data_IF_741236965643
#
_entry.id   IF_741236965643
#
_cell.length_a   1.000
_cell.length_b   1.000
_cell.length_c   1.000
_cell.angle_alpha   90.00
_cell.angle_beta   90.00
_cell.angle_gamma   90.00
#
_symmetry.space_group_name_H-M   'P 1'
#
loop_
_entity.id
_entity.type
_entity.pdbx_description
1 polymer ?
#
# COMPACT_ATOMS: atom_id res chain seq x y z
N UNK A 1 13.93 -5.38 -19.76
CA UNK A 1 15.35 -6.91 -18.50
C UNK A 1 14.35 -7.27 -18.01
N UNK A 2 14.08 -8.23 -17.79
CA UNK A 2 13.45 -9.07 -16.61
C UNK A 2 14.44 -8.78 -15.34
N UNK A 3 13.86 -8.92 -14.25
CA UNK A 3 14.26 -9.33 -12.66
C UNK A 3 14.15 -10.44 -12.19
N UNK A 4 14.42 -11.16 -11.31
CA UNK A 4 14.63 -12.45 -10.38
C UNK A 4 13.35 -12.53 -10.42
N UNK A 5 12.65 -11.65 -9.84
CA UNK A 5 11.05 -11.77 -9.38
C UNK A 5 10.00 -11.09 -9.92
N UNK A 6 10.40 -10.51 -11.14
CA UNK A 6 9.88 -9.94 -12.28
C UNK A 6 10.08 -9.99 -13.85
N UNK A 7 8.86 -10.91 -14.37
CA UNK A 7 9.28 -11.16 -15.94
C UNK A 7 8.34 -10.83 -17.02
N UNK A 8 8.14 -9.49 -16.51
CA UNK A 8 7.46 -8.05 -17.41
C UNK A 8 8.61 -7.53 -18.70
N UNK A 9 8.04 -7.80 -19.63
CA UNK A 9 9.49 -6.10 -19.93
C UNK A 9 8.76 -5.12 -19.55
N UNK A 10 9.78 -3.96 -19.90
CA UNK A 10 9.68 -3.14 -19.18
C UNK A 10 8.60 -2.20 -19.72
N UNK A 11 8.25 -2.06 -20.97
CA UNK A 11 7.42 -1.45 -21.67
C UNK A 11 5.52 -1.69 -21.49
N UNK A 12 5.68 -3.33 -20.45
CA UNK A 12 4.40 -3.68 -20.08
C UNK A 12 3.96 -3.35 -19.01
N UNK A 13 4.71 -2.65 -17.99
CA UNK A 13 4.70 -1.88 -17.12
C UNK A 13 4.19 -0.16 -16.74
N UNK A 14 3.00 0.05 -15.88
CA UNK A 14 2.75 1.17 -16.09
C UNK A 14 3.67 2.51 -15.33
N UNK A 15 3.58 3.83 -15.45
CA UNK A 15 4.50 4.36 -14.66
C UNK A 15 3.59 4.48 -13.47
N UNK A 16 2.71 4.33 -13.06
CA UNK A 16 1.50 4.32 -11.83
C UNK A 16 1.35 2.97 -11.68
N UNK A 17 1.56 2.45 -10.26
CA UNK A 17 1.43 0.92 -10.14
C UNK A 17 0.43 0.85 -8.03
N UNK A 18 -0.76 0.58 -8.59
CA UNK A 18 -1.30 -0.23 -7.33
C UNK A 18 -0.52 -1.45 -6.43
N UNK A 19 -0.40 -1.04 -5.62
CA UNK A 19 0.22 -2.41 -4.67
C UNK A 19 -0.21 -2.88 -3.91
N UNK A 20 -1.28 -3.77 -3.48
CA UNK A 20 -2.17 -4.57 -2.95
C UNK A 20 -0.92 -5.77 -2.53
N UNK A 21 -1.36 -5.81 -0.63
CA UNK A 21 -0.89 -7.63 -0.44
C UNK A 21 -0.71 -8.59 -0.97
N UNK A 22 -2.26 -8.93 -1.41
CA UNK A 22 -2.89 -10.05 -1.94
C UNK A 22 -2.66 -10.01 -2.97
N UNK A 23 -2.35 -10.89 -4.01
CA UNK A 23 -2.47 -11.56 -5.35
C UNK A 23 -3.81 -11.71 -5.95
N UNK A 24 -5.05 -12.16 -5.35
CA UNK A 24 -5.72 -12.37 -5.47
C UNK A 24 -6.88 -11.20 -5.19
N UNK A 25 -6.68 -10.09 -4.80
CA UNK A 25 -6.74 -8.75 -4.61
C UNK A 25 -6.17 -7.71 -5.73
N UNK A 26 -5.18 -7.82 -6.14
CA UNK A 26 -4.48 -7.43 -6.98
C UNK A 26 -5.30 -7.88 -8.67
N UNK A 27 -5.56 -9.63 -8.44
CA UNK A 27 -6.66 -9.40 -9.48
C UNK A 27 -7.79 -9.40 -9.34
N UNK A 28 -8.25 -9.35 -8.75
CA UNK A 28 -9.87 -8.37 -8.27
C UNK A 28 -9.87 -7.06 -8.60
N UNK A 29 -8.94 -6.30 -8.40
CA UNK A 29 -8.69 -4.62 -9.14
C UNK A 29 -8.83 -4.93 -10.60
N UNK A 30 -7.69 -5.45 -10.90
CA UNK A 30 -7.35 -5.59 -12.39
C UNK A 30 -8.71 -6.21 -13.41
N UNK A 31 -9.45 -6.67 -12.86
CA UNK A 31 -10.56 -7.08 -13.73
C UNK A 31 -11.45 -6.73 -13.52
N UNK A 32 -11.74 -5.97 -12.52
CA UNK A 32 -13.00 -4.99 -11.91
C UNK A 32 -13.11 -3.49 -12.40
N UNK A 33 -11.15 -3.13 -12.05
CA UNK A 33 -11.48 -1.75 -13.19
C UNK A 33 -11.01 -1.31 -13.82
N UNK A 34 -10.39 -2.33 -14.47
CA UNK A 34 -9.28 -1.67 -15.41
C UNK A 34 -9.37 -2.37 -16.63
N UNK A 35 -9.95 -1.35 -18.20
CA UNK A 35 -9.94 -1.72 -18.99
C UNK A 35 -8.81 -2.75 -19.96
N UNK A 36 -9.29 -3.98 -20.80
CA UNK A 36 -8.47 -4.97 -21.39
C UNK A 36 -7.17 -5.17 -20.09
N UNK A 37 -7.53 -6.12 -18.91
CA UNK A 37 -6.35 -5.93 -18.24
C UNK A 37 -5.91 -7.46 -18.67
N UNK A 38 -3.90 -7.24 -18.97
CA UNK A 38 -3.42 -8.12 -19.53
C UNK A 38 -2.44 -8.70 -18.50
N UNK A 39 -2.16 -10.07 -17.95
CA UNK A 39 -1.32 -10.58 -17.06
C UNK A 39 0.08 -10.60 -17.34
N UNK A 40 0.70 -9.56 -16.79
CA UNK A 40 2.00 -9.33 -16.93
C UNK A 40 3.33 -9.96 -17.08
N UNK A 41 3.49 -9.82 -15.30
CA UNK A 41 3.86 -10.54 -14.36
C UNK A 41 3.31 -12.28 -13.64
N UNK A 42 3.83 -13.56 -13.83
CA UNK A 42 2.91 -14.72 -13.19
C UNK A 42 4.34 -14.79 -11.94
N UNK A 43 4.98 -14.41 -12.03
CA UNK A 43 6.06 -15.05 -11.38
C UNK A 43 6.56 -15.26 -9.84
N UNK A 44 6.15 -16.38 -9.09
CA UNK A 44 6.16 -16.57 -7.51
C UNK A 44 4.94 -16.30 -7.24
N UNK A 45 3.63 -16.53 -8.14
CA UNK A 45 2.45 -15.99 -7.07
C UNK A 45 2.08 -14.55 -7.45
N UNK A 46 2.77 -14.07 -7.68
CA UNK A 46 2.92 -12.19 -7.02
C UNK A 46 2.59 -11.64 -8.39
N UNK A 47 1.32 -11.80 -9.03
CA UNK A 47 0.44 -11.49 -9.99
C UNK A 47 0.74 -9.51 -10.07
N UNK A 48 1.04 -9.71 -11.54
CA UNK A 48 0.53 -8.06 -12.16
C UNK A 48 0.26 -8.20 -13.54
N UNK A 49 -1.11 -7.10 -12.99
CA UNK A 49 -1.90 -6.67 -14.53
C UNK A 49 -1.47 -5.45 -14.79
N UNK A 50 -1.54 -5.31 -16.37
CA UNK A 50 -1.37 -3.52 -16.78
C UNK A 50 -2.33 -3.56 -17.71
N UNK A 51 -3.66 -2.73 -17.60
CA UNK A 51 -4.42 -2.08 -18.82
C UNK A 51 -4.60 -0.73 -18.73
N UNK A 52 -5.84 -0.23 -18.57
CA UNK A 52 -6.34 1.00 -18.48
C UNK A 52 -7.51 1.74 -17.74
N UNK A 53 -7.21 2.85 -17.22
CA UNK A 53 -7.95 3.18 -16.12
C UNK A 53 -8.37 4.57 -16.75
N UNK A 54 -10.01 4.95 -17.27
CA UNK A 54 -10.34 5.90 -17.99
C UNK A 54 -9.65 6.53 -18.90
N UNK A 55 -9.06 5.74 -19.40
CA UNK A 55 -7.84 5.34 -20.84
C UNK A 55 -6.39 6.07 -20.52
N UNK A 56 -5.84 5.97 -19.28
CA UNK A 56 -4.73 6.14 -19.06
C UNK A 56 -4.15 5.05 -18.36
N UNK A 57 -3.08 4.46 -18.73
CA UNK A 57 -2.32 3.19 -18.39
C UNK A 57 -2.35 2.83 -16.70
N UNK A 58 -2.29 2.15 -16.28
CA UNK A 58 -2.15 1.69 -14.91
C UNK A 58 -1.71 0.29 -14.55
N UNK A 59 -0.72 -0.04 -13.83
CA UNK A 59 -0.77 -1.71 -13.33
C UNK A 59 -1.10 -1.61 -12.20
N UNK A 60 -1.61 -3.03 -11.69
CA UNK A 60 -2.13 -3.24 -10.39
C UNK A 60 -1.00 -4.48 -9.92
N UNK A 61 -0.08 -5.14 -9.26
CA UNK A 61 0.75 -5.94 -8.99
C UNK A 61 0.71 -5.78 -7.11
N UNK A 62 0.40 -7.26 -6.79
CA UNK A 62 0.98 -7.53 -5.58
C UNK A 62 2.19 -7.49 -5.15
N UNK A 63 2.26 -6.84 -3.50
CA UNK A 63 3.34 -7.21 -3.33
C UNK A 63 3.44 -8.15 -2.52
N UNK A 64 2.74 -9.57 -1.77
CA UNK A 64 2.87 -10.18 -1.07
C UNK A 64 3.22 -9.30 0.59
N UNK A 65 3.03 -10.00 1.91
CA UNK A 65 3.16 -9.65 2.85
C UNK A 65 4.60 -9.14 3.39
N UNK A 66 4.57 -8.54 4.31
CA UNK A 66 5.89 -7.75 5.04
C UNK A 66 6.76 -7.34 4.62
N UNK A 67 7.59 -6.26 5.22
CA UNK A 67 8.14 -5.16 4.47
C UNK A 67 9.57 -6.04 3.59
N UNK A 68 9.95 -7.29 3.91
CA UNK A 68 11.27 -7.73 2.77
C UNK A 68 10.22 -8.27 1.54
N UNK A 69 9.30 -8.68 1.76
CA UNK A 69 8.16 -8.27 0.37
C UNK A 69 8.25 -7.84 -0.53
N UNK A 70 7.30 -6.32 -0.14
CA UNK A 70 7.33 -5.41 -0.71
C UNK A 70 8.48 -4.64 -0.92
N UNK A 71 9.26 -4.86 -0.26
CA UNK A 71 10.69 -4.34 -0.22
C UNK A 71 11.70 -4.84 -1.77
N UNK A 72 11.15 -5.95 -2.00
CA UNK A 72 11.96 -6.30 -3.20
C UNK A 72 10.91 -6.28 -4.32
N UNK A 73 9.71 -6.29 -4.70
CA UNK A 73 8.61 -5.81 -5.52
C UNK A 73 8.85 -4.08 -5.61
N UNK A 74 8.58 -3.50 -4.69
CA UNK A 74 8.88 -2.20 -4.61
C UNK A 74 9.93 -1.35 -5.70
N UNK A 75 10.89 -1.78 -4.68
CA UNK A 75 12.75 -1.97 -5.30
C UNK A 75 12.83 -1.81 -6.95
N UNK A 76 12.61 -2.91 -7.35
CA UNK A 76 12.58 -3.16 -8.67
C UNK A 76 11.88 -2.81 -9.36
N UNK A 77 10.61 -2.78 -9.03
CA UNK A 77 9.45 -1.40 -10.11
C UNK A 77 10.32 0.06 -10.34
N UNK A 78 10.65 0.45 -8.99
CA UNK A 78 10.98 1.93 -9.43
C UNK A 78 12.66 2.20 -10.09
N UNK A 79 13.51 0.81 -9.82
CA UNK A 79 14.82 1.04 -10.40
C UNK A 79 15.26 0.26 -11.33
N UNK A 80 14.00 -0.42 -12.07
CA UNK A 80 14.52 -1.61 -13.37
C UNK A 80 13.24 -1.06 -14.37
N UNK A 81 12.00 -0.91 -13.98
CA UNK A 81 10.69 -0.68 -14.60
C UNK A 81 10.52 0.77 -14.79
N UNK A 82 11.04 2.03 -14.47
CA UNK A 82 11.20 3.19 -14.51
C UNK A 82 9.37 3.52 -13.66
N UNK A 83 9.12 3.07 -13.62
CA UNK A 83 7.64 3.04 -12.07
C UNK A 83 8.02 4.46 -11.77
N UNK A 84 6.95 5.65 -11.70
CA UNK A 84 7.09 6.85 -10.66
C UNK A 84 6.25 6.95 -9.60
N UNK A 85 4.95 6.27 -9.36
CA UNK A 85 4.48 6.24 -8.44
C UNK A 85 3.83 4.76 -8.05
N UNK A 86 4.24 4.69 -6.70
CA UNK A 86 3.48 3.43 -6.01
C UNK A 86 2.47 3.72 -5.13
N UNK A 87 1.38 3.08 -5.43
CA UNK A 87 0.27 3.63 -4.19
C UNK A 87 -0.12 2.04 -3.27
N UNK A 88 0.27 1.60 -2.51
CA UNK A 88 0.05 1.06 -1.55
C UNK A 88 -1.97 1.07 -1.45
N UNK A 89 -2.57 0.01 -1.55
CA UNK A 89 -3.86 -0.18 -1.35
C UNK A 89 -3.67 -1.62 -0.55
N UNK A 90 -4.11 -1.19 0.92
CA UNK A 90 -3.79 -2.35 1.57
C UNK A 90 -5.01 -2.37 2.82
N UNK A 91 -5.26 -3.37 3.75
CA UNK A 91 -6.05 -3.82 4.45
C UNK A 91 -5.36 -3.15 5.88
N UNK A 92 -5.93 -2.61 7.49
CA UNK A 92 -5.62 -2.24 8.38
C UNK A 92 -6.24 -2.71 9.37
N UNK A 93 -5.45 -2.62 10.44
CA UNK A 93 -6.12 -3.22 11.86
C UNK A 93 -5.98 -1.52 12.35
N UNK A 94 -6.91 -1.50 13.20
CA UNK A 94 -7.33 0.16 14.02
C UNK A 94 -6.96 -0.18 15.80
N UNK A 95 -6.27 1.12 15.80
CA UNK A 95 -5.84 0.91 17.30
C UNK A 95 -6.66 2.21 17.47
N UNK A 96 -7.16 3.14 17.09
CA UNK A 96 -7.82 4.31 17.09
C UNK A 96 -9.16 4.17 17.24
N UNK A 97 -9.68 3.74 18.47
CA UNK A 97 -11.47 3.71 19.07
C UNK A 97 -12.70 4.43 17.79
N UNK A 98 -11.90 5.69 17.37
CA UNK A 98 -12.93 6.53 16.72
C UNK A 98 -13.04 6.13 15.37
N UNK A 99 -11.97 4.62 14.70
CA UNK A 99 -12.11 4.04 13.34
C UNK A 99 -12.81 2.88 13.68
N UNK A 100 -13.63 2.50 12.63
CA UNK A 100 -14.66 1.59 12.23
C UNK A 100 -14.00 0.61 11.13
N UNK A 101 -14.80 -0.68 11.04
CA UNK A 101 -14.43 -1.81 9.83
C UNK A 101 -14.80 -0.69 8.51
N UNK A 102 -14.27 -0.55 7.41
CA UNK A 102 -14.52 -0.36 6.37
C UNK A 102 -14.42 1.54 5.92
N UNK A 103 -13.95 2.00 7.29
CA UNK A 103 -13.08 2.99 7.31
C UNK A 103 -11.88 3.35 6.44
N UNK A 104 -11.82 4.60 5.53
CA UNK A 104 -10.56 4.99 4.91
C UNK A 104 -9.77 5.51 5.08
N UNK A 105 -8.23 5.10 5.43
CA UNK A 105 -7.22 5.56 5.97
C UNK A 105 -6.29 5.90 5.09
N UNK A 106 -5.56 7.65 4.86
CA UNK A 106 -4.35 7.70 4.28
C UNK A 106 -3.24 7.64 5.02
N UNK A 107 -2.28 7.14 4.91
CA UNK A 107 -0.65 7.05 5.58
C UNK A 107 -0.50 8.76 5.31
N UNK A 108 -0.27 9.42 6.36
CA UNK A 108 0.72 10.54 6.60
C UNK A 108 2.12 10.52 6.73
N UNK A 109 2.36 8.76 7.41
CA UNK A 109 3.81 8.94 7.97
C UNK A 109 3.72 7.43 8.29
N UNK A 110 4.95 6.81 8.16
CA UNK A 110 4.82 5.14 9.04
C UNK A 110 5.85 4.96 9.72
N UNK A 111 5.72 4.47 10.87
CA UNK A 111 6.64 4.45 12.21
C UNK A 111 6.79 2.68 12.21
N UNK A 112 8.02 2.41 12.55
CA UNK A 112 8.52 1.10 12.09
C UNK A 112 9.50 0.80 13.41
N UNK A 113 9.52 -0.63 14.22
CA UNK A 113 10.42 -0.90 15.07
C UNK A 113 11.51 -1.52 13.91
N UNK A 114 11.35 -1.53 12.58
CA UNK A 114 12.09 -2.78 11.76
C UNK A 114 13.69 -2.20 11.60
N UNK A 115 14.29 -3.22 11.43
CA UNK A 115 15.51 -2.59 10.87
C UNK A 115 15.74 -2.62 9.17
N UNK A 116 14.86 -2.49 8.18
CA UNK A 116 15.00 -2.56 6.88
C UNK A 116 15.41 -1.17 6.58
N UNK A 117 14.99 -0.67 6.76
CA UNK A 117 15.49 0.90 6.05
C UNK A 117 17.15 0.83 6.52
N UNK A 118 17.30 1.08 7.63
CA UNK A 118 18.98 1.17 8.06
C UNK A 118 19.64 0.19 7.46
N UNK A 119 19.30 -0.92 7.50
CA UNK A 119 19.66 -2.24 6.87
C UNK A 119 20.27 -1.65 5.23
N UNK A 120 18.85 -1.59 4.80
CA UNK A 120 18.83 -1.40 3.15
C UNK A 120 19.75 -0.33 2.43
N UNK A 121 19.76 1.31 3.67
CA UNK A 121 19.98 2.28 2.90
C UNK A 121 20.55 3.32 4.11
N UNK A 122 20.98 2.41 4.98
CA UNK A 122 21.39 3.83 6.25
C UNK A 122 20.46 4.23 6.95
N UNK A 123 19.10 4.56 6.76
CA UNK A 123 18.09 5.54 7.38
C UNK A 123 18.16 5.46 8.38
N UNK A 124 18.45 6.04 9.48
CA UNK A 124 17.85 5.92 10.71
C UNK A 124 16.78 6.17 11.58
N UNK A 125 15.80 6.63 10.78
CA UNK A 125 14.60 7.18 10.93
C UNK A 125 13.64 6.43 11.43
N UNK A 126 12.96 5.91 11.87
CA UNK A 126 11.73 4.81 12.67
C UNK A 126 10.72 5.50 12.20
N UNK A 127 10.68 6.70 11.75
CA UNK A 127 9.21 7.45 11.09
C UNK A 127 9.41 7.99 9.72
N UNK A 128 8.67 7.28 8.53
CA UNK A 128 9.19 8.08 7.43
C UNK A 128 7.79 8.58 6.43
N UNK A 129 7.80 8.88 5.71
CA UNK A 129 6.78 10.09 5.18
C UNK A 129 6.32 9.29 3.88
N UNK A 130 5.23 9.48 2.90
CA UNK A 130 4.93 9.47 1.97
C UNK A 130 5.23 10.81 0.95
N UNK A 131 4.88 10.50 -0.38
CA UNK A 131 5.15 11.79 -1.39
C UNK A 131 4.16 12.51 -0.75
N UNK A 132 4.50 13.89 -0.75
CA UNK A 132 3.67 14.89 -0.12
C UNK A 132 2.83 15.12 -1.82
N UNK A 133 2.79 14.93 -2.89
CA UNK A 133 2.30 15.06 -3.75
C UNK A 133 1.80 14.09 -4.29
N UNK A 134 1.70 13.07 -4.16
CA UNK A 134 0.58 11.98 -4.59
C UNK A 134 -0.26 11.48 -2.90
N UNK A 135 0.28 11.76 -1.75
CA UNK A 135 -0.81 11.89 -0.84
C UNK A 135 -2.31 13.15 -1.42
N UNK A 136 -1.42 14.22 -1.46
CA UNK A 136 -2.48 15.42 -2.19
C UNK A 136 -3.41 14.72 -2.98
N UNK A 137 -2.99 13.94 -3.71
CA UNK A 137 -3.90 13.21 -4.73
C UNK A 137 -4.52 12.57 -4.62
N UNK A 138 -4.21 11.32 -3.77
CA UNK A 138 -5.10 10.67 -2.79
C UNK A 138 -6.45 11.72 -2.02
N UNK A 139 -6.18 12.58 -1.39
CA UNK A 139 -6.84 13.15 0.01
C UNK A 139 -7.27 14.30 -1.27
N UNK A 140 -7.21 14.52 -2.42
CA UNK A 140 -8.22 15.29 -3.67
C UNK A 140 -9.35 13.77 -4.04
N UNK A 141 -9.04 13.09 -4.75
CA UNK A 141 -10.15 11.79 -5.30
C UNK A 141 -10.49 11.53 -4.15
N UNK A 142 -10.87 11.05 -3.00
CA UNK A 142 -11.55 10.87 -1.73
C UNK A 142 -12.18 12.18 -1.78
N UNK A 143 -11.84 13.58 -1.76
CA UNK A 143 -13.10 14.76 -1.71
C UNK A 143 -13.95 14.40 -2.83
N UNK A 144 -13.35 13.86 -4.15
CA UNK A 144 -14.12 14.54 -5.33
C UNK A 144 -15.15 13.22 -5.26
N UNK A 145 -15.22 11.80 -5.11
CA UNK A 145 -15.87 10.93 -4.57
C UNK A 145 -16.37 10.96 -3.39
N UNK A 146 -16.56 12.52 -3.04
CA UNK A 146 -17.60 12.51 -1.54
C UNK A 146 -17.39 11.41 -0.06
N UNK A 147 -15.92 10.61 -0.34
CA UNK A 147 -15.77 9.48 0.59
C UNK A 147 -15.00 10.48 1.88
N UNK A 148 -15.35 9.94 3.12
CA UNK A 148 -14.33 10.92 3.93
C UNK A 148 -13.63 9.82 4.48
N UNK A 149 -12.39 9.86 4.32
CA UNK A 149 -11.07 9.46 4.68
C UNK A 149 -10.41 9.86 5.76
N UNK A 150 -9.66 9.53 6.44
CA UNK A 150 -8.92 9.30 7.96
C UNK A 150 -7.39 9.89 7.28
N UNK A 151 -6.82 10.34 8.05
CA UNK A 151 -5.49 10.51 7.88
C UNK A 151 -5.00 10.39 9.48
N UNK A 152 -3.60 9.33 9.26
CA UNK A 152 -3.49 8.94 10.47
C UNK A 152 -2.01 8.47 10.08
N UNK A 153 -1.15 8.24 10.87
CA UNK A 153 0.80 7.34 11.22
C UNK A 153 -0.07 6.11 11.45
N UNK A 154 0.72 5.13 10.49
CA UNK A 154 0.77 3.65 9.94
C UNK A 154 1.66 3.44 10.92
N UNK A 155 1.46 2.16 11.97
CA UNK A 155 2.27 1.90 12.64
C UNK A 155 2.57 0.49 11.49
N UNK A 156 3.53 0.10 10.55
CA UNK A 156 4.13 -0.77 9.75
C UNK A 156 5.46 -1.72 10.44
N UNK A 157 4.38 -3.13 10.87
CA UNK A 157 4.81 -4.52 11.56
C UNK A 157 6.08 -5.20 11.04
N UNK A 158 6.50 -5.43 12.06
CA UNK A 158 7.59 -6.82 11.01
C UNK A 158 6.84 -7.97 11.48
N UNK A 159 5.75 -7.97 12.65
CA UNK A 159 5.34 -9.19 13.46
C UNK A 159 3.71 -8.83 13.25
N UNK A 160 3.27 -9.87 13.07
CA UNK A 160 1.67 -10.18 13.42
C UNK A 160 1.07 -10.36 14.30
N UNK A 161 1.36 -11.29 15.09
CA UNK A 161 1.39 -12.09 16.23
C UNK A 161 2.05 -11.17 17.60
N UNK A 162 1.38 -10.43 18.60
CA UNK A 162 2.58 -10.00 19.29
C UNK A 162 2.11 -10.70 20.90
N UNK A 163 3.20 -10.96 21.40
CA UNK A 163 2.57 -11.56 22.92
C UNK A 163 2.13 -10.21 24.44
N UNK A 164 0.94 -10.45 24.67
CA UNK A 164 0.31 -9.28 25.09
C UNK A 164 0.25 -8.01 24.12
N UNK A 165 -0.49 -7.63 25.13
CA UNK A 165 -0.46 -5.92 24.14
C UNK A 165 0.29 -4.57 24.92
N UNK A 166 1.63 -4.61 25.51
CA UNK A 166 2.40 -3.77 25.96
C UNK A 166 3.01 -3.03 24.69
N UNK A 167 3.43 -3.64 23.43
CA UNK A 167 3.62 -2.81 22.69
C UNK A 167 2.82 -1.67 22.28
N UNK A 168 1.26 -2.05 22.40
CA UNK A 168 0.78 -1.04 22.23
C UNK A 168 0.37 0.31 22.33
N UNK A 169 1.50 0.67 23.94
CA UNK A 169 1.64 1.34 24.82
C UNK A 169 2.66 2.43 23.85
N UNK A 170 3.72 2.16 23.86
CA UNK A 170 4.66 2.42 22.50
C UNK A 170 4.14 2.89 20.89
N UNK A 171 3.30 2.29 19.93
CA UNK A 171 3.22 2.30 18.77
C UNK A 171 2.09 3.34 18.91
N UNK A 172 1.05 3.39 20.47
CA UNK A 172 0.19 4.12 20.26
C UNK A 172 0.45 5.43 21.00
N UNK A 173 0.52 5.61 21.95
CA UNK A 173 0.72 6.62 23.58
C UNK A 173 1.85 7.26 22.18
N UNK A 174 3.19 6.65 22.63
CA UNK A 174 4.21 7.25 22.37
C UNK A 174 4.31 7.81 20.93
N UNK A 175 4.31 6.97 19.75
CA UNK A 175 4.75 6.52 18.62
C UNK A 175 3.13 7.46 17.63
N UNK A 176 2.05 7.89 18.22
CA UNK A 176 0.93 8.04 17.86
C UNK A 176 0.42 7.39 16.48
N UNK A 177 0.54 5.89 16.21
CA UNK A 177 0.32 5.31 15.71
C UNK A 177 -1.87 5.34 15.74
N UNK A 178 -2.20 5.20 14.45
CA UNK A 178 -4.02 5.07 14.55
C UNK A 178 -4.37 3.51 13.81
N UNK A 179 -3.21 3.29 12.93
CA UNK A 179 -3.28 2.14 12.34
C UNK A 179 -2.18 0.98 12.28
N UNK A 180 -2.44 -0.29 11.73
CA UNK A 180 -1.18 -0.94 11.61
C UNK A 180 -1.56 -2.20 10.74
N UNK A 181 -0.08 -2.13 9.80
CA UNK A 181 0.06 -2.99 8.70
C UNK A 181 1.43 -3.55 8.55
N UNK A 182 1.99 -3.78 7.54
CA UNK A 182 3.09 -4.50 7.46
C UNK A 182 3.67 -4.47 5.93
N UNK A 183 3.60 -2.99 5.65
CA UNK A 183 4.29 -2.99 4.36
C UNK A 183 4.46 -1.09 4.18
N UNK A 184 3.72 0.03 4.57
CA UNK A 184 4.35 1.17 4.03
C UNK A 184 5.58 1.55 4.59
N UNK A 185 6.14 1.16 5.77
CA UNK A 185 7.62 2.07 5.81
C UNK A 185 8.63 1.39 4.85
N UNK A 186 8.46 0.23 4.62
CA UNK A 186 9.60 -0.36 3.45
C UNK A 186 9.17 -0.01 2.52
N UNK A 187 8.24 0.44 1.86
CA UNK A 187 8.07 1.04 0.25
C UNK A 187 8.16 2.44 0.48
N UNK A 188 7.96 3.15 1.64
CA UNK A 188 8.58 4.63 1.36
C UNK A 188 10.19 5.09 1.76
N UNK A 189 10.83 4.07 2.37
CA UNK A 189 12.18 3.71 2.13
C UNK A 189 12.79 3.41 0.77
N UNK A 190 12.09 2.59 0.34
CA UNK A 190 12.31 2.63 -1.16
C UNK A 190 12.27 3.58 -2.04
N UNK A 191 11.17 4.49 -1.82
CA UNK A 191 10.51 5.44 -2.88
C UNK A 191 11.68 6.85 -2.83
N UNK A 192 12.22 6.96 -1.64
CA UNK A 192 13.00 7.92 -0.61
C UNK A 192 14.22 8.03 -1.52
N UNK A 193 14.73 6.55 -1.12
CA UNK A 193 16.07 5.62 -1.92
C UNK A 193 16.62 6.12 -3.34
N UNK A 194 15.41 5.76 -3.96
CA UNK A 194 15.20 5.91 -5.87
C UNK A 194 15.01 6.96 -5.97
N UNK A 195 14.47 8.10 -5.31
CA UNK A 195 13.79 9.42 -5.74
C UNK A 195 12.64 9.50 -6.30
N UNK A 196 11.56 8.49 -6.15
CA UNK A 196 10.63 8.29 -7.01
C UNK A 196 9.36 8.38 -5.77
N UNK A 197 7.86 8.42 -5.96
CA UNK A 197 7.20 8.69 -5.24
C UNK A 197 5.87 7.27 -4.53
N UNK A 198 5.62 7.47 -3.36
CA UNK A 198 4.69 6.11 -2.94
C UNK A 198 3.65 6.99 -1.56
N UNK A 199 2.85 6.46 -1.70
CA UNK A 199 1.86 6.88 -0.84
C UNK A 199 0.94 5.48 -0.72
N UNK A 200 0.40 5.55 0.87
CA UNK A 200 -0.60 4.61 1.25
C UNK A 200 -1.89 4.92 1.78
N UNK A 201 -2.80 4.01 1.18
CA UNK A 201 -4.26 4.35 1.67
C UNK A 201 -4.69 2.63 2.15
N UNK A 202 -5.53 2.61 2.92
CA UNK A 202 -5.72 1.56 3.50
C UNK A 202 -7.41 1.81 4.09
N UNK A 203 -7.61 0.34 4.02
CA UNK A 203 -9.11 0.04 4.65
C UNK A 203 -8.98 -0.70 5.90
N UNK A 204 -9.68 0.25 6.95
CA UNK A 204 -9.75 -0.62 8.18
C UNK A 204 -10.40 -2.08 8.25
N UNK A 205 -9.75 -3.18 8.55
CA UNK A 205 -10.49 -4.34 7.83
C UNK A 205 -10.45 -5.12 10.06
N UNK A 206 -9.92 -4.66 10.58
CA UNK A 206 -10.69 -4.77 11.95
C UNK A 206 -10.06 -3.73 12.94
N UNK A 207 -10.73 -3.84 14.22
CA UNK A 207 -10.48 -2.81 15.40
C UNK A 207 -10.14 -3.66 16.83
N UNK A 208 -8.77 -3.78 16.89
CA UNK A 208 -8.36 -4.17 17.89
C UNK A 208 -8.55 -3.38 19.10
N UNK A 209 -9.45 -2.29 19.20
CA UNK A 209 -10.09 -1.97 20.46
C UNK A 209 -11.34 -2.14 20.56
N UNK A 210 -12.49 -1.82 19.58
CA UNK A 210 -13.91 -2.07 19.38
C UNK A 210 -14.31 -3.52 19.02
N UNK A 211 -13.29 -4.35 18.74
CA UNK A 211 -13.75 -6.01 18.43
C UNK A 211 -14.49 -5.90 17.35
N UNK A 212 -14.42 -5.19 15.97
CA UNK A 212 -14.53 -5.23 14.90
C UNK A 212 -13.82 -6.28 14.08
N UNK A 213 -14.42 -6.88 13.22
CA UNK A 213 -13.83 -7.68 12.22
C UNK A 213 -14.43 -8.15 10.86
N UNK A 214 -13.82 -7.97 10.42
CA UNK A 214 -13.77 -8.55 8.38
C UNK A 214 -13.56 -10.06 8.18
N UNK A 215 -14.74 -10.93 7.38
CA UNK A 215 -13.83 -12.00 7.11
C UNK A 215 -12.71 -12.03 5.53
N UNK A 216 -12.34 -13.10 5.52
CA UNK A 216 -11.13 -12.86 4.27
C UNK A 216 -11.63 -12.91 3.24
N UNK A 217 -13.35 -13.25 2.87
CA UNK A 217 -13.69 -12.45 1.39
C UNK A 217 -13.69 -11.22 1.15
N UNK A 218 -14.28 -10.28 2.32
CA UNK A 218 -14.80 -9.27 2.17
C UNK A 218 -13.34 -8.65 2.18
N UNK A 219 -12.24 -8.87 2.86
CA UNK A 219 -10.47 -8.29 2.32
C UNK A 219 -10.54 -8.19 0.97
N UNK A 220 -10.79 -9.02 0.41
CA UNK A 220 -10.06 -9.29 -0.82
C UNK A 220 -11.18 -8.42 -1.60
N UNK A 221 -12.55 -8.49 -1.46
CA UNK A 221 -13.51 -7.79 -2.78
C UNK A 221 -14.12 -6.57 -2.58
N UNK A 222 -14.56 -6.52 -1.26
CA UNK A 222 -15.76 -5.63 -0.32
C UNK A 222 -14.37 -3.28 -0.41
N UNK A 223 -13.36 -3.54 -0.49
CA UNK A 223 -12.27 -2.61 -0.33
C UNK A 223 -12.68 -1.58 -1.56
N UNK A 224 -13.70 -1.65 -2.42
CA UNK A 224 -14.22 -1.08 -3.67
C UNK A 224 -13.94 0.83 -3.35
N UNK A 225 -13.91 1.51 -2.33
CA UNK A 225 -13.84 2.64 -1.88
C UNK A 225 -12.69 3.02 -2.05
N UNK A 226 -11.86 2.36 -1.09
CA UNK A 226 -10.06 2.99 -1.38
C UNK A 226 -9.50 2.54 -2.52
N UNK A 227 -10.09 1.63 -3.60
CA UNK A 227 -9.20 0.88 -4.65
C UNK A 227 -9.83 2.14 -5.92
N UNK A 228 -10.99 2.60 -5.72
CA UNK A 228 -11.74 3.88 -6.44
C UNK A 228 -10.69 4.66 -6.13
N UNK A 229 -10.30 5.46 -5.14
CA UNK A 229 -9.38 6.49 -4.27
C UNK A 229 -8.18 6.62 -5.29
N UNK A 230 -7.66 4.95 -4.98
CA UNK A 230 -6.26 5.21 -5.23
C UNK A 230 -6.12 5.00 -6.90
N UNK A 231 -7.06 4.55 -7.75
CA UNK A 231 -7.07 4.37 -9.54
C UNK A 231 -7.28 5.78 -9.87
N UNK A 232 -8.03 6.69 -9.33
CA UNK A 232 -8.85 8.53 -9.26
C UNK A 232 -6.98 9.16 -8.99
N UNK A 233 -6.43 8.62 -8.24
CA UNK A 233 -5.35 9.55 -7.63
C UNK A 233 -4.23 8.78 -8.69
N UNK A 234 -4.21 7.62 -9.23
CA UNK A 234 -3.08 7.07 -9.66
C UNK A 234 -2.69 7.41 -11.35
N UNK A 235 -3.80 8.12 -11.92
CA UNK A 235 -4.04 8.92 -13.01
C UNK A 235 -4.05 10.13 -13.12
N UNK A 236 -4.33 11.55 -11.65
CA UNK A 236 -4.79 12.51 -11.71
C UNK A 236 -3.04 12.94 -12.02
N UNK A 237 -2.73 14.26 -12.94
CA UNK A 237 -1.80 15.18 -13.63
C UNK A 237 -1.26 15.88 -12.43
#
# INVERSE_FOLDING_TARGET
MSTPHNSAAKEQIAKSVLMPGDPLRAKFIAETFLDEPVLVNPVRGINGYTGSYKGVPVTVMASGMGMPSIGIYSYELFKFYDVENIIRVGSAGAYDPELHVYDVVIADSAYSESTFAKTAFHEESDILLPSAELNQKLKNAAADLNVKAHTGRVHSSDVFYHDGTEYMKTVVEEKGCSVVEMESFALFANAKYTGKNAACILTVSDSLVNHEDTTPEERQNSFTTMMKIALEAAIAE
#
